data_IF_873672123704
#
_entry.id   IF_873672123704
#
_cell.length_a   1.000
_cell.length_b   1.000
_cell.length_c   1.000
_cell.angle_alpha   90.00
_cell.angle_beta   90.00
_cell.angle_gamma   90.00
#
_symmetry.space_group_name_H-M   'P 1'
#
loop_
_entity.id
_entity.type
_entity.pdbx_description
1 polymer ?
#
# COMPACT_ATOMS: atom_id res chain seq x y z
N UNK A 1 12.00 8.20 20.61
CA UNK A 1 12.80 7.24 21.32
C UNK A 1 12.04 5.97 21.83
N UNK A 2 10.61 5.57 21.71
CA UNK A 2 9.83 4.96 21.93
C UNK A 2 10.21 3.46 21.90
N UNK A 3 11.13 3.02 21.36
CA UNK A 3 11.92 1.60 21.60
C UNK A 3 11.42 0.71 20.33
N UNK A 4 11.16 1.48 19.24
CA UNK A 4 10.32 0.82 17.61
C UNK A 4 11.22 0.44 17.14
N UNK A 5 11.26 -0.40 16.09
CA UNK A 5 12.16 -1.16 15.52
C UNK A 5 11.79 0.23 14.04
N UNK A 6 12.83 0.81 13.97
CA UNK A 6 13.07 1.73 12.23
C UNK A 6 13.12 0.87 10.90
N UNK A 7 13.87 -0.17 11.17
CA UNK A 7 14.14 -0.79 10.02
C UNK A 7 15.39 -1.62 10.44
N UNK A 8 15.43 -3.15 9.61
CA UNK A 8 16.63 -4.00 9.97
C UNK A 8 17.03 -3.92 8.44
N UNK A 9 18.27 -4.38 8.57
CA UNK A 9 19.23 -4.32 7.78
C UNK A 9 20.12 -5.49 7.64
N UNK A 10 20.27 -6.30 6.21
CA UNK A 10 20.94 -7.01 6.37
C UNK A 10 22.66 -7.01 6.51
N UNK A 11 23.64 -7.38 6.95
CA UNK A 11 24.78 -7.81 6.72
C UNK A 11 25.09 -8.64 6.34
N UNK A 12 26.65 -8.71 5.64
CA UNK A 12 27.78 -9.86 4.65
C UNK A 12 27.08 -10.97 6.53
N UNK A 13 27.49 -12.19 5.73
CA UNK A 13 27.90 -13.21 7.59
C UNK A 13 29.29 -14.00 7.31
N UNK A 14 30.08 -13.24 6.13
CA UNK A 14 31.21 -14.35 5.90
C UNK A 14 32.43 -13.98 6.57
N UNK A 15 33.34 -14.01 7.00
CA UNK A 15 34.71 -13.50 7.75
C UNK A 15 34.87 -12.34 7.41
N UNK A 16 35.12 -11.35 8.11
CA UNK A 16 35.96 -10.51 8.42
C UNK A 16 35.56 -8.85 8.46
N UNK A 17 36.18 -7.70 8.31
CA UNK A 17 35.44 -6.78 8.72
C UNK A 17 34.42 -6.07 8.10
N UNK A 18 33.12 -5.85 7.97
CA UNK A 18 31.55 -5.52 7.03
C UNK A 18 31.60 -3.62 7.42
N UNK A 19 31.14 -3.24 6.50
CA UNK A 19 30.86 -1.52 6.40
C UNK A 19 28.81 -1.80 6.16
N UNK A 20 28.22 -1.78 7.11
CA UNK A 20 26.86 -1.45 6.58
C UNK A 20 26.66 -0.44 6.86
N UNK A 21 25.19 0.36 5.84
CA UNK A 21 25.24 1.74 5.71
C UNK A 21 23.42 1.72 5.98
N UNK A 22 23.13 2.84 6.81
CA UNK A 22 21.35 3.28 6.79
C UNK A 22 21.44 4.22 6.16
N UNK A 23 20.75 4.45 5.11
CA UNK A 23 20.23 5.18 4.24
C UNK A 23 19.20 6.69 5.27
N UNK A 24 19.26 5.91 6.48
CA UNK A 24 18.32 7.14 7.22
C UNK A 24 16.85 7.21 6.62
N UNK A 25 16.33 5.92 6.78
CA UNK A 25 15.28 5.88 5.54
C UNK A 25 14.42 5.04 6.34
N UNK A 26 12.60 5.27 6.42
CA UNK A 26 12.01 4.10 6.91
C UNK A 26 12.01 2.66 5.35
N UNK A 27 11.14 1.97 5.82
CA UNK A 27 11.23 0.91 4.72
C UNK A 27 9.62 1.59 3.61
N UNK A 28 9.83 1.23 2.67
CA UNK A 28 8.96 1.20 1.70
C UNK A 28 7.18 0.92 2.87
N UNK A 29 6.46 1.83 2.79
CA UNK A 29 4.95 1.88 3.23
C UNK A 29 4.57 0.68 2.40
N UNK A 30 4.72 0.67 0.94
CA UNK A 30 3.39 -0.17 -0.18
C UNK A 30 3.40 -1.31 0.24
N UNK A 31 2.36 -1.64 0.10
CA UNK A 31 1.44 -3.55 -0.35
C UNK A 31 2.70 -3.91 -0.86
N UNK A 32 2.62 -5.51 -0.92
CA UNK A 32 3.74 -6.31 -1.19
C UNK A 32 2.21 -7.31 -1.80
N UNK A 33 2.57 -7.09 -3.51
CA UNK A 33 1.65 -8.57 -4.31
C UNK A 33 1.94 -9.90 -3.72
N UNK A 34 1.57 -11.10 -3.94
CA UNK A 34 2.05 -12.24 -3.69
C UNK A 34 3.12 -12.56 -4.55
N UNK A 35 3.28 -12.05 -5.73
CA UNK A 35 4.69 -12.23 -6.79
C UNK A 35 5.72 -11.45 -6.85
N UNK A 36 5.84 -10.87 -5.72
CA UNK A 36 6.58 -10.16 -5.72
C UNK A 36 7.89 -10.32 -4.22
N UNK A 37 8.94 -10.92 -4.78
CA UNK A 37 9.82 -11.32 -3.55
C UNK A 37 10.46 -10.18 -2.26
N UNK A 38 10.78 -8.98 -3.24
CA UNK A 38 11.32 -8.01 -2.54
C UNK A 38 10.57 -6.73 -2.55
N UNK A 39 10.53 -6.16 -0.97
CA UNK A 39 10.13 -4.50 -1.35
C UNK A 39 11.20 -3.59 -1.96
N UNK A 40 10.46 -3.37 -2.97
CA UNK A 40 11.21 -2.04 -3.70
C UNK A 40 11.41 -0.70 -2.96
N UNK A 41 12.36 0.08 -3.32
CA UNK A 41 11.97 1.62 -2.88
C UNK A 41 12.26 1.95 -1.19
N UNK A 42 12.38 3.05 -1.14
CA UNK A 42 12.53 3.49 0.64
C UNK A 42 11.20 4.22 0.88
N UNK A 43 11.14 4.53 2.19
CA UNK A 43 10.34 5.48 3.15
C UNK A 43 10.83 6.88 3.26
N UNK A 44 10.05 7.67 4.03
CA UNK A 44 11.02 9.04 4.36
C UNK A 44 11.90 9.14 4.98
N UNK A 45 12.22 9.89 5.17
CA UNK A 45 13.51 10.30 5.36
C UNK A 45 13.10 10.13 7.53
N UNK A 46 14.33 9.56 8.03
CA UNK A 46 14.43 9.43 9.64
C UNK A 46 14.19 10.91 10.02
N UNK A 47 13.57 11.28 11.18
CA UNK A 47 13.31 12.81 11.81
C UNK A 47 14.97 13.02 12.48
N UNK A 48 15.23 14.22 12.63
CA UNK A 48 16.97 14.40 13.31
C UNK A 48 16.09 14.07 14.29
N UNK A 49 17.40 13.18 15.33
CA UNK A 49 17.32 12.64 16.98
C UNK A 49 17.83 11.22 17.35
N UNK A 50 17.91 10.88 18.27
CA UNK A 50 18.55 9.73 19.12
C UNK A 50 17.69 8.58 18.39
N UNK A 51 19.28 7.92 17.78
CA UNK A 51 19.09 5.89 17.57
C UNK A 51 19.83 5.22 18.04
N UNK A 52 19.28 3.86 18.06
CA UNK A 52 20.25 3.14 18.43
C UNK A 52 20.46 2.03 17.35
N UNK A 53 20.90 1.36 17.29
CA UNK A 53 21.43 0.00 16.32
C UNK A 53 22.02 -1.50 17.48
N UNK A 54 21.22 -2.38 16.88
CA UNK A 54 21.77 -3.30 17.75
C UNK A 54 22.19 -4.86 16.25
N UNK A 55 22.75 -5.14 17.02
CA UNK A 55 23.54 -6.95 15.65
C UNK A 55 22.71 -8.11 16.25
N UNK A 56 22.10 -8.59 15.27
CA UNK A 56 21.21 -9.98 15.60
C UNK A 56 22.26 -10.97 14.34
N UNK A 57 22.25 -11.86 15.44
CA UNK A 57 22.53 -13.24 13.83
C UNK A 57 21.20 -14.12 13.77
N UNK A 58 20.97 -14.67 12.57
CA UNK A 58 19.82 -15.37 12.18
C UNK A 58 20.49 -16.77 11.57
N UNK A 59 20.43 -18.34 12.15
CA UNK A 59 21.25 -19.02 12.04
C UNK A 59 19.90 -20.09 12.45
N UNK A 60 19.80 -21.04 11.07
CA UNK A 60 18.26 -22.05 11.35
C UNK A 60 17.41 -21.73 11.62
N UNK A 61 17.16 -20.65 11.41
CA UNK A 61 15.27 -19.73 12.01
C UNK A 61 16.04 -19.07 13.39
N UNK A 62 16.98 -19.69 14.07
CA UNK A 62 16.97 -18.94 15.29
C UNK A 62 17.69 -17.51 15.27
N UNK A 63 17.22 -17.03 16.02
CA UNK A 63 17.70 -15.33 16.84
C UNK A 63 18.78 -15.09 17.90
N UNK A 64 19.75 -14.49 17.39
CA UNK A 64 20.57 -14.55 18.86
C UNK A 64 21.42 -13.40 19.04
N UNK A 65 20.87 -12.42 19.54
CA UNK A 65 21.34 -10.88 19.93
C UNK A 65 23.05 -10.86 20.26
N UNK A 66 23.85 -10.59 19.60
CA UNK A 66 25.47 -10.57 19.28
C UNK A 66 26.10 -8.98 19.76
N UNK A 67 25.27 -7.69 20.35
CA UNK A 67 25.83 -6.82 20.63
C UNK A 67 25.00 -5.90 21.47
N UNK A 68 25.57 -5.54 22.11
CA UNK A 68 24.54 -4.35 23.00
C UNK A 68 24.14 -3.27 22.40
N UNK A 69 22.83 -2.44 22.90
CA UNK A 69 22.44 -1.53 21.66
C UNK A 69 23.63 0.02 21.67
N UNK A 70 23.95 0.18 20.55
CA UNK A 70 25.04 1.44 20.50
C UNK A 70 24.14 2.64 20.44
N UNK A 71 24.01 3.58 20.70
CA UNK A 71 23.11 5.23 20.66
C UNK A 71 24.08 5.80 19.72
N UNK A 72 23.74 6.38 18.78
CA UNK A 72 23.93 7.46 17.97
C UNK A 72 22.95 8.72 17.80
N UNK A 73 23.52 10.02 16.98
CA UNK A 73 22.25 10.94 16.88
C UNK A 73 22.57 11.05 15.31
N UNK A 74 21.25 11.16 14.96
CA UNK A 74 21.35 12.00 13.14
C UNK A 74 20.92 13.20 13.82
N UNK A 75 21.54 14.24 12.78
CA UNK A 75 21.97 15.92 12.92
C UNK A 75 21.55 16.03 11.88
N UNK A 76 21.05 17.64 11.18
CA UNK A 76 20.54 17.66 10.02
C UNK A 76 22.10 18.34 10.08
N UNK A 77 22.41 18.07 8.75
CA UNK A 77 24.06 18.53 7.98
C UNK A 77 24.07 19.86 7.80
N UNK A 78 22.61 21.25 7.44
CA UNK A 78 22.67 22.22 7.44
C UNK A 78 21.48 23.23 8.22
N UNK A 79 21.76 23.97 8.63
CA UNK A 79 20.74 25.04 8.92
C UNK A 79 19.75 25.79 7.75
N UNK A 80 18.78 25.74 7.69
CA UNK A 80 18.15 26.10 6.91
C UNK A 80 18.22 27.70 6.62
N UNK A 81 18.30 28.21 5.86
CA UNK A 81 17.91 29.85 5.70
C UNK A 81 17.01 30.35 5.81
N UNK A 82 15.95 29.60 6.40
CA UNK A 82 14.75 30.44 7.03
C UNK A 82 14.39 28.69 8.56
N UNK A 83 14.35 29.81 9.58
CA UNK A 83 13.97 28.43 10.62
C UNK A 83 13.18 27.63 10.04
N UNK A 84 14.01 26.28 10.40
CA UNK A 84 12.76 24.99 10.06
C UNK A 84 11.84 25.31 11.14
N UNK A 85 10.36 25.42 10.73
CA UNK A 85 9.58 24.89 11.93
C UNK A 85 9.47 23.30 12.35
N UNK A 86 9.12 22.89 13.06
CA UNK A 86 9.30 21.85 13.78
C UNK A 86 9.38 20.17 12.93
N UNK A 87 10.51 19.82 12.67
CA UNK A 87 11.09 18.97 12.19
C UNK A 87 10.10 17.70 12.71
N UNK A 88 9.16 17.80 13.80
CA UNK A 88 8.09 16.32 14.12
C UNK A 88 7.26 17.02 12.95
N UNK A 89 6.36 18.44 12.84
CA UNK A 89 5.28 18.54 12.22
C UNK A 89 5.57 17.67 10.98
N UNK A 90 6.74 17.60 10.19
CA UNK A 90 7.08 17.13 8.95
C UNK A 90 6.97 15.73 8.86
N UNK A 91 7.21 15.56 9.78
CA UNK A 91 8.01 14.10 9.97
C UNK A 91 6.51 13.07 10.61
N UNK A 92 5.22 13.34 11.54
CA UNK A 92 4.12 13.20 11.79
C UNK A 92 3.07 13.12 10.73
N UNK A 93 3.24 14.53 9.74
CA UNK A 93 2.62 14.25 8.71
C UNK A 93 2.98 13.22 7.35
N UNK A 94 4.33 13.28 7.32
CA UNK A 94 4.79 12.31 6.58
C UNK A 94 4.18 10.75 6.68
N UNK A 95 4.36 10.34 8.04
CA UNK A 95 4.03 8.91 8.89
C UNK A 95 2.81 8.51 8.26
N UNK A 96 2.03 9.70 8.64
CA UNK A 96 0.21 10.11 8.57
C UNK A 96 -0.01 9.51 6.51
N UNK A 97 0.98 10.41 5.72
CA UNK A 97 0.92 9.98 4.45
C UNK A 97 1.32 8.34 3.87
N UNK A 98 2.56 8.29 4.59
CA UNK A 98 2.66 6.44 4.32
C UNK A 98 1.59 5.79 5.10
N UNK A 99 1.03 6.10 5.73
CA UNK A 99 -0.08 5.18 6.36
C UNK A 99 -1.16 5.22 5.75
N UNK A 100 -1.64 5.92 4.77
CA UNK A 100 -2.59 6.07 3.98
C UNK A 100 -2.21 5.51 2.66
N UNK A 101 -1.12 5.49 2.29
CA UNK A 101 -0.25 4.86 0.74
C UNK A 101 -0.04 3.70 1.28
N UNK A 102 0.00 2.89 2.34
CA UNK A 102 -0.39 1.65 2.64
C UNK A 102 -1.42 0.89 2.73
N UNK A 103 -2.38 1.72 2.78
CA UNK A 103 -3.91 1.10 2.42
C UNK A 103 -4.23 1.97 0.81
N UNK A 104 -3.97 2.35 0.36
CA UNK A 104 -3.91 2.96 -0.73
C UNK A 104 -3.68 1.79 -2.04
N UNK A 105 -2.28 1.30 -1.44
CA UNK A 105 -1.92 0.05 -2.37
C UNK A 105 -2.30 -0.98 -2.03
N UNK A 106 -2.72 -1.70 -0.98
CA UNK A 106 -3.55 -2.63 -0.37
C UNK A 106 -4.78 -2.40 -1.24
N UNK A 107 -5.42 -1.71 -1.43
CA UNK A 107 -6.87 -1.51 -2.37
C UNK A 107 -6.83 -1.72 -3.35
N UNK A 108 -5.60 -1.18 -3.86
CA UNK A 108 -5.38 -1.40 -5.58
C UNK A 108 -5.07 -2.38 -5.72
N UNK A 109 -4.21 -3.22 -4.80
CA UNK A 109 -3.73 -4.95 -5.39
C UNK A 109 -5.18 -5.54 -5.06
N UNK A 110 -6.24 -5.47 -4.26
CA UNK A 110 -7.16 -6.31 -4.32
C UNK A 110 -8.31 -5.97 -5.01
N UNK A 111 -8.43 -4.39 -5.62
CA UNK A 111 -9.48 -4.37 -6.33
C UNK A 111 -8.89 -5.36 -7.95
N UNK A 112 -7.60 -4.96 -8.18
CA UNK A 112 -7.19 -5.71 -9.35
C UNK A 112 -6.85 -7.00 -8.96
N UNK A 113 -7.31 -8.07 -8.51
CA UNK A 113 -7.17 -9.23 -7.58
C UNK A 113 -9.15 -9.97 -7.62
N UNK A 114 -9.82 -8.93 -7.20
CA UNK A 114 -11.29 -8.85 -7.20
C UNK A 114 -11.77 -8.58 -8.36
N UNK A 115 -11.07 -8.11 -9.44
CA UNK A 115 -11.71 -7.68 -11.08
C UNK A 115 -11.15 -9.26 -11.69
N UNK A 116 -9.90 -10.04 -11.67
CA UNK A 116 -9.90 -10.77 -12.41
C UNK A 116 -10.52 -12.18 -12.03
N UNK A 117 -10.59 -12.11 -10.32
CA UNK A 117 -11.63 -12.78 -10.23
C UNK A 117 -13.01 -13.33 -10.10
N UNK A 118 -13.91 -11.78 -10.43
CA UNK A 118 -15.01 -11.82 -11.18
C UNK A 118 -14.66 -11.81 -13.18
N UNK A 119 -13.99 -12.15 -13.83
CA UNK A 119 -13.75 -12.37 -14.69
C UNK A 119 -13.83 -13.78 -15.05
N UNK A 120 -13.10 -14.48 -14.30
CA UNK A 120 -12.99 -16.10 -13.97
C UNK A 120 -14.55 -16.66 -13.24
N UNK A 121 -15.51 -16.03 -12.62
CA UNK A 121 -16.79 -16.23 -12.35
C UNK A 121 -17.39 -16.14 -13.41
N UNK A 122 -17.58 -15.41 -14.67
CA UNK A 122 -18.01 -14.93 -15.52
C UNK A 122 -17.84 -15.70 -16.71
N UNK A 123 -16.80 -16.77 -16.34
CA UNK A 123 -15.96 -17.60 -17.05
C UNK A 123 -17.26 -18.84 -17.03
N UNK A 124 -16.86 -19.09 -15.46
CA UNK A 124 -17.00 -20.99 -14.61
C UNK A 124 -19.18 -20.44 -14.67
N UNK A 125 -19.52 -19.29 -14.77
CA UNK A 125 -20.89 -18.87 -15.08
C UNK A 125 -21.55 -19.49 -16.06
N UNK A 126 -20.89 -18.80 -17.66
CA UNK A 126 -21.22 -19.45 -18.94
C UNK A 126 -20.72 -21.45 -19.22
N UNK A 127 -20.11 -22.10 -18.27
CA UNK A 127 -20.43 -23.77 -17.74
C UNK A 127 -21.31 -24.28 -16.64
N UNK A 128 -21.92 -22.93 -16.40
CA UNK A 128 -22.50 -24.06 -15.38
C UNK A 128 -24.37 -23.95 -15.74
N UNK A 129 -25.30 -24.88 -14.85
CA UNK A 129 -26.64 -24.95 -15.27
C UNK A 129 -27.44 -23.87 -14.42
N UNK A 130 -27.13 -22.41 -14.26
CA UNK A 130 -27.35 -21.34 -13.63
C UNK A 130 -28.78 -20.98 -14.89
N UNK A 131 -29.86 -20.74 -14.15
CA UNK A 131 -30.76 -19.82 -14.98
C UNK A 131 -30.37 -18.38 -15.67
N UNK A 132 -30.31 -18.06 -16.74
CA UNK A 132 -30.03 -16.88 -17.80
C UNK A 132 -30.43 -15.77 -17.17
N UNK A 133 -29.44 -14.73 -16.82
CA UNK A 133 -29.45 -13.09 -16.30
C UNK A 133 -29.27 -12.87 -14.91
N UNK A 134 -29.96 -13.49 -14.18
CA UNK A 134 -29.75 -12.74 -12.94
C UNK A 134 -28.57 -12.69 -12.34
N UNK A 135 -27.75 -13.98 -12.48
CA UNK A 135 -26.37 -13.54 -11.84
C UNK A 135 -25.72 -13.19 -13.12
N UNK A 136 -25.37 -13.20 -13.94
CA UNK A 136 -24.95 -12.14 -15.25
C UNK A 136 -24.85 -10.64 -14.89
N UNK A 137 -26.31 -10.01 -14.46
CA UNK A 137 -26.28 -8.58 -14.02
C UNK A 137 -25.51 -8.56 -12.97
N UNK A 138 -25.84 -9.15 -12.06
CA UNK A 138 -25.22 -8.87 -10.38
C UNK A 138 -23.46 -9.03 -11.22
N UNK A 139 -22.89 -10.29 -11.52
CA UNK A 139 -21.89 -10.41 -11.70
C UNK A 139 -21.36 -8.74 -12.90
N UNK A 140 -21.90 -8.24 -13.58
CA UNK A 140 -22.08 -7.12 -14.37
C UNK A 140 -21.81 -6.31 -13.58
N UNK A 141 -23.21 -5.53 -12.73
CA UNK A 141 -22.74 -4.29 -11.55
C UNK A 141 -21.25 -4.31 -10.58
N UNK A 142 -21.47 -5.77 -10.08
CA UNK A 142 -20.02 -5.89 -9.33
C UNK A 142 -18.80 -5.64 -10.07
N UNK A 143 -18.42 -5.97 -11.30
CA UNK A 143 -17.70 -5.39 -12.21
C UNK A 143 -17.16 -3.75 -12.53
N UNK A 144 -18.67 -3.11 -12.62
CA UNK A 144 -18.96 -1.84 -13.03
C UNK A 144 -18.22 -1.21 -11.85
N UNK A 145 -19.09 -1.91 -10.50
CA UNK A 145 -18.56 -1.41 -9.30
C UNK A 145 -16.80 -0.92 -8.85
N UNK A 146 -16.25 -2.17 -9.44
CA UNK A 146 -14.92 -2.66 -9.19
C UNK A 146 -13.97 -1.56 -10.32
N UNK A 147 -14.49 -1.03 -11.11
CA UNK A 147 -14.07 -0.36 -12.32
C UNK A 147 -14.21 1.50 -12.41
N UNK A 148 -15.20 1.45 -11.52
CA UNK A 148 -15.32 2.96 -10.74
C UNK A 148 -14.13 3.30 -10.03
N UNK A 149 -14.08 1.89 -8.41
CA UNK A 149 -13.43 2.01 -7.90
C UNK A 149 -11.81 2.17 -8.57
N UNK A 150 -11.29 1.38 -9.56
CA UNK A 150 -10.05 1.51 -10.10
C UNK A 150 -9.79 2.54 -10.64
N UNK A 151 -10.80 3.23 -11.57
CA UNK A 151 -10.89 4.65 -11.82
C UNK A 151 -10.42 5.19 -11.00
N UNK A 152 -11.15 5.66 -9.66
CA UNK A 152 -11.32 6.96 -8.59
C UNK A 152 -9.76 6.68 -7.78
N UNK A 153 -8.95 5.63 -7.57
CA UNK A 153 -7.95 5.45 -7.56
C UNK A 153 -6.62 5.47 -8.48
N UNK A 154 -6.80 5.22 -9.89
CA UNK A 154 -5.59 5.24 -10.62
C UNK A 154 -6.17 6.37 -11.44
N UNK A 155 -7.08 6.69 -12.00
CA UNK A 155 -7.46 6.92 -13.29
C UNK A 155 -7.80 6.47 -14.72
N UNK A 156 -8.38 6.80 -15.37
CA UNK A 156 -8.60 6.11 -16.65
C UNK A 156 -7.73 6.32 -17.57
N UNK A 157 -7.23 4.77 -17.92
CA UNK A 157 -6.20 4.46 -18.73
C UNK A 157 -6.31 4.94 -20.34
N UNK A 158 -7.89 5.22 -21.07
CA UNK A 158 -7.83 5.34 -22.26
C UNK A 158 -7.97 6.72 -21.97
N UNK A 159 -7.84 7.47 -21.13
CA UNK A 159 -7.62 9.48 -21.35
C UNK A 159 -6.15 9.24 -21.28
N UNK A 160 -5.31 8.54 -21.03
CA UNK A 160 -3.58 8.79 -21.10
C UNK A 160 -3.40 8.60 -22.09
N UNK A 161 -4.05 7.50 -22.81
CA UNK A 161 -3.46 7.46 -24.09
C UNK A 161 -3.23 8.94 -25.35
N UNK A 162 -4.46 9.73 -25.37
CA UNK A 162 -4.45 10.54 -25.99
C UNK A 162 -3.76 11.86 -25.34
N UNK A 163 -3.14 12.01 -24.21
CA UNK A 163 -2.94 13.12 -23.44
C UNK A 163 -4.17 13.47 -22.66
N UNK A 164 -5.45 12.83 -22.38
CA UNK A 164 -6.35 13.94 -22.33
C UNK A 164 -6.14 14.23 -20.77
N UNK A 165 -6.63 15.29 -19.82
CA UNK A 165 -6.57 15.34 -18.03
C UNK A 165 -7.46 14.36 -17.57
N UNK A 166 -6.82 13.49 -16.90
CA UNK A 166 -7.49 12.67 -15.77
C UNK A 166 -8.03 13.33 -14.48
N UNK A 167 -9.17 13.28 -14.18
CA UNK A 167 -8.97 14.03 -12.70
C UNK A 167 -8.21 13.96 -11.35
N UNK A 168 -7.94 14.48 -10.62
CA UNK A 168 -7.31 14.05 -9.36
C UNK A 168 -7.54 13.08 -8.72
N UNK A 169 -6.49 11.66 -8.78
CA UNK A 169 -6.91 10.67 -8.32
C UNK A 169 -6.26 10.34 -7.45
N UNK A 170 -7.16 9.73 -5.95
CA UNK A 170 -6.62 9.26 -4.72
C UNK A 170 -4.88 9.23 -4.88
N UNK A 171 -4.64 8.48 -5.62
CA UNK A 171 -2.73 8.36 -5.75
C UNK A 171 -2.27 9.79 -5.76
N UNK A 172 -2.82 10.49 -7.35
CA UNK A 172 -2.11 11.30 -7.75
C UNK A 172 -2.13 12.80 -6.08
N UNK A 173 -3.48 12.61 -5.17
CA UNK A 173 -3.55 13.57 -4.55
C UNK A 173 -2.31 13.14 -3.20
N UNK A 174 -2.43 11.46 -2.82
CA UNK A 174 -1.65 11.28 -2.44
C UNK A 174 0.42 11.32 -2.50
N UNK A 175 0.62 11.29 -3.89
CA UNK A 175 2.17 11.68 -4.51
C UNK A 175 1.81 13.42 -3.91
N UNK A 176 1.48 14.09 -4.41
CA UNK A 176 1.17 15.98 -3.99
C UNK A 176 1.51 15.99 -2.91
N UNK A 177 0.58 15.84 -1.76
CA UNK A 177 0.90 15.46 -0.47
C UNK A 177 2.37 15.33 0.11
N UNK A 178 2.61 13.97 -0.37
CA UNK A 178 3.84 13.82 -0.08
C UNK A 178 5.31 14.69 -0.84
N UNK A 179 5.16 14.73 -1.90
CA UNK A 179 6.28 15.33 -2.44
C UNK A 179 5.81 16.59 -1.98
N UNK A 180 4.91 17.64 -1.85
CA UNK A 180 5.78 18.66 -1.03
C UNK A 180 5.86 18.91 0.22
N UNK A 181 5.59 18.42 1.05
CA UNK A 181 6.34 17.82 2.12
C UNK A 181 7.56 17.69 2.49
N UNK A 182 8.03 16.37 1.85
CA UNK A 182 9.45 15.83 1.65
C UNK A 182 10.29 16.80 0.54
N UNK A 183 9.62 17.44 -0.10
CA UNK A 183 10.75 18.47 -0.58
C UNK A 183 11.15 19.87 0.50
N UNK A 184 10.51 19.98 1.66
CA UNK A 184 10.69 21.15 2.27
C UNK A 184 10.80 20.71 3.95
N UNK A 185 11.56 21.53 4.28
CA UNK A 185 12.15 21.49 5.83
C UNK A 185 10.90 22.12 6.71
N UNK A 186 9.41 23.20 6.26
CA UNK A 186 8.86 24.57 6.29
C UNK A 186 8.05 23.74 6.80
N UNK A 187 7.40 22.13 7.05
CA UNK A 187 6.06 21.84 7.50
C UNK A 187 4.99 21.63 6.31
N UNK A 188 4.56 21.03 6.62
CA UNK A 188 3.05 20.60 5.24
C UNK A 188 2.44 22.06 4.84
N UNK A 189 2.17 22.10 3.64
CA UNK A 189 1.46 23.16 3.13
C UNK A 189 0.14 23.25 3.61
N UNK A 190 -0.94 24.10 3.34
CA UNK A 190 -2.08 23.79 3.57
C UNK A 190 -2.59 22.92 2.07
N UNK A 191 -1.85 23.02 0.80
CA UNK A 191 -2.03 21.84 -0.20
C UNK A 191 -2.13 20.83 0.19
N UNK A 192 -0.36 19.91 1.14
CA UNK A 192 -0.28 19.13 1.51
C UNK A 192 -1.52 18.70 2.53
N UNK A 193 -1.95 19.36 3.46
CA UNK A 193 -2.81 18.72 4.08
C UNK A 193 -4.40 18.78 3.77
N UNK A 194 -4.75 19.54 2.89
CA UNK A 194 -6.09 19.39 1.89
C UNK A 194 -6.07 18.33 0.66
N UNK A 195 -5.08 17.96 0.17
CA UNK A 195 -4.98 16.92 -0.56
C UNK A 195 -5.09 15.43 0.27
N UNK A 196 -4.23 15.41 1.43
CA UNK A 196 -4.39 13.86 2.52
C UNK A 196 -5.75 14.03 3.05
N UNK A 197 -6.42 15.02 3.47
CA UNK A 197 -7.38 14.97 3.74
C UNK A 197 -8.50 14.71 2.77
N UNK A 198 -8.61 14.77 1.91
CA UNK A 198 -9.57 14.49 0.73
C UNK A 198 -9.15 12.92 -0.16
N UNK A 199 -7.87 12.67 -0.06
CA UNK A 199 -7.39 11.41 -0.49
C UNK A 199 -8.27 10.22 0.81
N UNK A 200 -8.04 10.50 2.13
CA UNK A 200 -8.77 9.88 3.07
C UNK A 200 -10.18 9.61 3.07
N UNK A 201 -10.47 10.51 3.03
CA UNK A 201 -12.20 10.62 2.75
C UNK A 201 -12.56 9.91 1.92
N UNK A 202 -12.19 9.78 0.46
CA UNK A 202 -11.92 8.60 -0.73
C UNK A 202 -11.87 7.42 -0.19
N UNK A 203 -11.02 7.24 0.13
CA UNK A 203 -10.55 5.70 0.76
C UNK A 203 -11.50 5.50 1.50
N UNK A 204 -12.06 6.31 2.65
CA UNK A 204 -13.29 5.16 3.18
C UNK A 204 -13.93 5.23 3.04
N UNK A 205 -14.85 5.67 1.35
CA UNK A 205 -15.47 5.32 0.63
C UNK A 205 -15.11 4.38 -0.27
N UNK A 206 -14.28 3.81 -0.46
CA UNK A 206 -13.92 3.01 -1.33
C UNK A 206 -13.97 1.81 -0.21
N UNK A 207 -13.38 1.77 0.82
CA UNK A 207 -13.65 0.33 1.86
C UNK A 207 -14.52 0.26 1.99
N UNK A 208 -15.44 1.13 2.23
CA UNK A 208 -16.85 0.50 2.55
C UNK A 208 -17.44 0.13 1.66
N UNK A 209 -17.35 0.47 0.38
CA UNK A 209 -17.72 -0.45 -1.14
C UNK A 209 -16.95 -1.62 -1.37
N UNK A 210 -15.53 -1.91 -1.30
CA UNK A 210 -15.10 -2.82 -1.43
C UNK A 210 -15.31 -3.86 -0.37
N UNK A 211 -15.52 -3.81 0.89
CA UNK A 211 -16.71 -4.50 1.54
C UNK A 211 -17.98 -5.00 1.31
N UNK A 212 -18.58 -4.38 0.53
CA UNK A 212 -19.95 -4.75 -0.04
C UNK A 212 -19.88 -5.61 -1.26
N UNK A 213 -18.90 -5.35 -1.80
CA UNK A 213 -18.54 -5.90 -2.88
C UNK A 213 -17.78 -8.07 -3.15
N UNK A 214 -17.07 -7.86 -1.87
CA UNK A 214 -16.70 -8.55 -1.15
C UNK A 214 -17.48 -9.80 -0.42
N UNK A 215 -18.68 -9.04 0.16
CA UNK A 215 -19.78 -10.15 0.58
C UNK A 215 -20.19 -10.74 -0.78
N UNK A 216 -20.40 -9.64 -1.40
CA UNK A 216 -21.60 -10.52 -3.17
C UNK A 216 -20.74 -11.31 -4.04
N UNK A 217 -19.19 -11.17 -3.57
CA UNK A 217 -18.32 -12.10 -4.62
C UNK A 217 -18.74 -13.68 -3.67
N UNK A 218 -18.96 -13.62 -2.53
CA UNK A 218 -19.29 -14.96 -1.14
C UNK A 218 -20.08 -15.47 -1.53
N UNK A 219 -21.32 -14.89 -1.88
CA UNK A 219 -22.59 -15.21 -2.29
C UNK A 219 -22.72 -15.76 -3.58
N UNK A 220 -21.94 -14.97 -4.58
CA UNK A 220 -22.19 -15.38 -5.79
C UNK A 220 -21.46 -16.82 -6.13
N UNK A 221 -20.00 -16.82 -5.59
CA UNK A 221 -19.33 -17.88 -5.30
C UNK A 221 -20.04 -19.14 -5.04
N UNK A 222 -20.75 -18.94 -4.07
CA UNK A 222 -21.78 -20.39 -3.61
C UNK A 222 -22.84 -20.64 -4.50
N UNK A 223 -23.62 -19.59 -4.99
CA UNK A 223 -24.50 -19.66 -5.85
C UNK A 223 -23.67 -20.27 -7.43
N UNK A 224 -22.89 -20.14 -7.61
CA UNK A 224 -21.98 -20.43 -8.91
C UNK A 224 -21.89 -22.34 -8.68
N UNK A 225 -21.55 -22.52 -7.23
CA UNK A 225 -20.95 -24.31 -7.08
C UNK A 225 -22.25 -24.76 -7.05
N UNK A 226 -23.18 -24.46 -6.36
CA UNK A 226 -24.87 -24.45 -6.54
C UNK A 226 -25.20 -24.82 -8.00
N UNK A 227 -25.12 -24.31 -8.56
CA UNK A 227 -25.62 -24.17 -10.20
C UNK A 227 -24.75 -25.09 -11.24
N UNK A 228 -23.48 -26.02 -10.19
CA UNK A 228 -22.69 -26.70 -10.81
C UNK A 228 -21.56 -26.10 -11.74
N UNK A 229 -21.27 -24.82 -11.78
CA UNK A 229 -20.49 -24.50 -12.02
C UNK A 229 -18.65 -24.76 -11.84
N UNK A 230 -17.62 -24.75 -12.85
CA UNK A 230 -16.23 -25.09 -12.53
C UNK A 230 -15.74 -24.29 -11.36
N UNK A 231 -14.95 -25.10 -10.49
CA UNK A 231 -14.26 -24.31 -9.23
C UNK A 231 -13.53 -23.07 -9.88
N UNK A 232 -13.10 -21.61 -9.09
CA UNK A 232 -12.93 -20.25 -9.64
C UNK A 232 -11.57 -20.49 -8.07
N UNK A 233 -10.37 -20.01 -8.22
CA UNK A 233 -8.87 -20.06 -7.99
C UNK A 233 -9.59 -19.09 -6.73
N UNK A 234 -9.43 -19.59 -5.53
CA UNK A 234 -9.67 -18.29 -4.34
C UNK A 234 -11.00 -18.81 -3.70
N UNK A 235 -11.76 -19.76 -4.25
CA UNK A 235 -12.80 -20.58 -3.68
C UNK A 235 -12.69 -21.37 -2.38
N UNK A 236 -13.50 -22.28 -1.90
CA UNK A 236 -13.38 -23.40 -0.94
C UNK A 236 -13.17 -24.41 -2.12
N UNK A 237 -12.11 -25.53 -1.86
CA UNK A 237 -12.16 -26.72 -2.24
C UNK A 237 -13.40 -27.32 -2.51
N UNK A 238 -13.88 -27.89 -3.61
CA UNK A 238 -14.82 -28.83 -3.47
C UNK A 238 -14.78 -30.01 -2.39
N UNK A 239 -16.25 -30.57 -1.93
CA UNK A 239 -15.51 -32.27 -1.04
C UNK A 239 -15.84 -33.00 -2.37
#
# INVERSE_FOLDING_TARGET
SDGDVVRRIDGPASKGFHRVAWDLRYPNPYALPLDREKATGSGYLAMPGKYSVTMYSVVDGKTQKLSQSQQFDVTPLRKGALPSKDYAETFNFLRGVEKTFKKVTAIQISVSNTLKKVKSMNVALAQSNADVGVMDEELSKLRDSLLEMDEELNGKRSKGEPGEKNNPTVYTRLYTAARIASGSTYGPTKLALDNLALANKRIAMIEKQLTANNQMIIDLSYELRQAGAPWVEGDKIPE
#
